data_IF_119722543600
#
_entry.id   IF_119722543600
#
_cell.length_a   1.000
_cell.length_b   1.000
_cell.length_c   1.000
_cell.angle_alpha   90.00
_cell.angle_beta   90.00
_cell.angle_gamma   90.00
#
_symmetry.space_group_name_H-M   'P 1'
#
loop_
_entity.id
_entity.type
_entity.pdbx_description
1 polymer ?
#
# COMPACT_ATOMS: atom_id res chain seq x y z
N UNK A 1 -16.23 7.58 16.22
CA UNK A 1 -15.81 9.01 16.29
C UNK A 1 -14.94 9.52 17.86
N UNK A 2 -15.09 8.70 18.73
CA UNK A 2 -13.50 7.96 19.55
C UNK A 2 -12.52 7.03 18.70
N UNK A 3 -11.25 7.50 18.98
CA UNK A 3 -10.44 7.23 18.25
C UNK A 3 -9.64 7.66 16.75
N UNK A 4 -10.72 8.48 16.03
CA UNK A 4 -10.60 8.94 14.58
C UNK A 4 -9.27 9.70 14.54
N UNK A 5 -9.10 10.69 15.41
CA UNK A 5 -7.77 11.33 15.54
C UNK A 5 -6.57 10.51 15.84
N UNK A 6 -6.53 9.87 16.56
CA UNK A 6 -5.53 8.87 16.43
C UNK A 6 -4.75 8.30 15.73
N UNK A 7 -5.84 7.51 14.67
CA UNK A 7 -5.22 6.67 13.20
C UNK A 7 -5.60 7.60 12.17
N UNK A 8 -5.82 9.04 12.16
CA UNK A 8 -5.19 9.85 11.53
C UNK A 8 -4.20 10.00 10.94
N UNK A 9 -3.51 10.47 11.90
CA UNK A 9 -1.83 10.70 12.41
C UNK A 9 -0.99 9.64 11.65
N UNK A 10 -1.44 8.06 11.89
CA UNK A 10 -0.93 6.87 11.60
C UNK A 10 -1.00 6.18 9.98
N UNK A 11 -2.28 6.82 9.23
CA UNK A 11 -2.28 6.60 7.84
C UNK A 11 -1.21 7.12 6.99
N UNK A 12 -0.79 8.04 7.13
CA UNK A 12 0.65 7.95 6.08
C UNK A 12 1.41 6.70 6.28
N UNK A 13 1.97 6.47 7.64
CA UNK A 13 2.88 5.39 7.86
C UNK A 13 2.45 3.87 7.78
N UNK A 14 0.85 3.81 7.60
CA UNK A 14 -0.14 2.71 7.58
C UNK A 14 0.19 2.59 5.69
N UNK A 15 0.19 3.88 4.93
CA UNK A 15 0.24 3.81 3.52
C UNK A 15 1.69 3.52 2.89
N UNK A 16 2.21 4.05 3.64
CA UNK A 16 3.78 3.43 3.79
C UNK A 16 4.26 2.26 3.86
N UNK A 17 3.70 1.30 4.64
CA UNK A 17 4.15 -0.18 5.00
C UNK A 17 4.97 -0.06 6.02
N UNK A 18 5.63 0.90 6.62
CA UNK A 18 6.18 1.41 8.04
C UNK A 18 5.94 1.20 9.46
N UNK A 19 4.31 0.80 9.41
CA UNK A 19 3.76 0.41 10.52
C UNK A 19 3.77 -0.71 11.11
N UNK A 20 3.73 -0.79 12.34
CA UNK A 20 3.70 -2.07 13.52
C UNK A 20 2.45 -3.22 13.14
N UNK A 21 2.29 -4.19 12.88
CA UNK A 21 1.50 -4.75 12.29
C UNK A 21 0.36 -4.81 13.02
N UNK A 22 0.52 -4.54 14.43
CA UNK A 22 -0.79 -4.85 15.49
C UNK A 22 -1.56 -3.22 15.20
N UNK A 23 -0.73 -2.48 15.16
CA UNK A 23 -1.37 -1.18 14.86
C UNK A 23 -2.09 -1.45 13.21
N UNK A 24 -1.14 -1.69 12.42
CA UNK A 24 -2.36 -1.99 11.02
C UNK A 24 -3.30 -2.80 11.27
N UNK A 25 -3.43 -4.01 12.21
CA UNK A 25 -5.00 -4.70 12.19
C UNK A 25 -6.01 -3.83 13.03
N UNK A 26 -5.53 -2.93 13.91
CA UNK A 26 -6.23 -1.76 14.58
C UNK A 26 -6.84 -0.51 13.31
N UNK A 27 -6.65 -0.20 12.81
CA UNK A 27 -6.46 0.70 11.57
C UNK A 27 -7.66 0.18 11.30
N UNK A 28 -7.49 -0.83 10.30
CA UNK A 28 -8.43 -1.90 9.79
C UNK A 28 -9.45 -2.26 9.86
N UNK A 29 -9.36 -3.05 11.47
CA UNK A 29 -10.83 -2.68 12.44
C UNK A 29 -11.31 -1.45 12.50
N UNK A 30 -10.77 -0.15 12.37
CA UNK A 30 -11.60 0.89 12.53
C UNK A 30 -11.91 1.16 11.10
N UNK A 31 -11.35 1.50 10.03
CA UNK A 31 -11.80 1.38 8.46
C UNK A 31 -13.13 0.88 8.37
N UNK A 32 -12.64 -0.50 8.90
CA UNK A 32 -14.10 -0.89 8.51
C UNK A 32 -15.91 -0.87 9.27
N UNK A 33 -15.34 0.18 10.44
CA UNK A 33 -16.61 0.57 11.37
C UNK A 33 -16.28 2.24 11.40
N UNK A 34 -15.68 2.72 10.29
CA UNK A 34 -15.67 4.49 10.30
C UNK A 34 -15.32 4.47 8.66
N UNK A 35 -16.93 5.16 8.33
CA UNK A 35 -17.02 5.63 6.49
C UNK A 35 -15.82 6.59 6.59
N UNK A 36 -15.91 7.66 7.70
CA UNK A 36 -15.23 8.74 7.67
C UNK A 36 -14.13 8.81 7.14
N UNK A 37 -13.39 7.96 7.97
CA UNK A 37 -11.86 7.30 8.01
C UNK A 37 -11.17 7.03 6.78
N UNK A 38 -12.50 6.03 6.20
CA UNK A 38 -12.29 5.05 5.05
C UNK A 38 -11.72 6.43 3.49
N UNK A 39 -13.09 7.48 3.76
CA UNK A 39 -12.84 8.55 2.81
C UNK A 39 -11.71 9.39 3.08
N UNK A 40 -11.34 9.54 3.94
CA UNK A 40 -9.69 10.14 4.58
C UNK A 40 -8.68 9.49 3.94
N UNK A 41 -8.66 8.72 3.73
CA UNK A 41 -7.68 6.42 3.26
C UNK A 41 -7.43 7.01 2.22
N UNK A 42 -8.95 7.43 1.35
CA UNK A 42 -8.82 6.71 0.02
C UNK A 42 -8.30 8.68 -0.47
N UNK A 43 -8.98 10.00 0.10
CA UNK A 43 -8.17 11.03 -0.32
C UNK A 43 -6.93 10.83 0.27
N UNK A 44 -6.15 10.69 0.92
CA UNK A 44 -4.63 10.70 1.30
C UNK A 44 -3.76 9.46 -0.08
N UNK A 45 -4.60 8.54 -0.04
CA UNK A 45 -3.75 7.39 -1.55
C UNK A 45 -4.11 8.42 -2.90
N UNK A 46 -4.94 9.40 -2.88
CA UNK A 46 -5.15 9.76 -4.15
C UNK A 46 -4.53 10.93 -4.41
N UNK A 47 -3.98 11.41 -2.97
CA UNK A 47 -2.98 12.52 -3.30
C UNK A 47 -1.72 12.06 -3.28
N UNK A 48 -1.46 11.04 -2.90
CA UNK A 48 -0.01 9.92 -3.19
C UNK A 48 0.23 10.23 -4.45
N UNK A 49 -1.01 9.04 -5.05
CA UNK A 49 -1.20 8.70 -6.66
C UNK A 49 -0.85 10.55 -7.65
N UNK A 50 -1.47 11.68 -7.38
CA UNK A 50 -1.04 12.63 -7.79
C UNK A 50 0.29 13.03 -7.72
N UNK A 51 0.92 13.05 -6.74
CA UNK A 51 2.14 13.68 -6.35
C UNK A 51 3.16 12.88 -7.17
N UNK A 52 3.10 11.38 -6.91
CA UNK A 52 3.61 10.62 -8.04
C UNK A 52 3.70 10.70 -9.44
N UNK A 53 2.24 11.03 -10.08
CA UNK A 53 2.25 11.10 -11.32
C UNK A 53 3.26 12.78 -11.94
N UNK A 54 2.87 13.41 -10.62
CA UNK A 54 3.72 15.03 -11.23
C UNK A 54 5.42 14.51 -11.10
N UNK A 55 5.45 13.68 -10.20
CA UNK A 55 6.95 13.49 -10.53
C UNK A 55 7.75 13.05 -11.18
N UNK A 56 8.72 13.48 -11.77
CA UNK A 56 9.62 12.81 -12.37
C UNK A 56 10.18 11.55 -12.25
N UNK A 57 9.05 10.38 -12.41
CA UNK A 57 9.49 9.17 -12.23
C UNK A 57 10.68 8.54 -13.67
N UNK A 58 11.87 8.05 -12.64
CA UNK A 58 12.67 7.66 -13.58
C UNK A 58 12.02 6.21 -13.69
N UNK A 59 12.04 6.27 -15.36
CA UNK A 59 11.44 4.47 -16.05
C UNK A 59 12.57 3.46 -15.38
N UNK A 60 12.18 2.47 -14.89
CA UNK A 60 13.04 1.34 -14.38
C UNK A 60 13.72 0.47 -15.76
N UNK A 61 15.15 0.78 -15.59
CA UNK A 61 15.78 0.24 -17.15
C UNK A 61 15.52 -1.34 -17.27
N UNK A 62 14.77 -1.30 -18.70
CA UNK A 62 14.29 -2.70 -19.14
C UNK A 62 14.82 -4.19 -18.70
N UNK A 63 15.98 -4.31 -18.66
CA UNK A 63 16.46 -5.43 -18.36
C UNK A 63 16.35 -5.71 -16.89
N UNK A 64 16.07 -4.68 -15.95
CA UNK A 64 15.85 -4.86 -14.45
C UNK A 64 14.90 -5.62 -14.41
N UNK A 65 13.22 -4.53 -14.96
CA UNK A 65 12.40 -4.95 -15.25
C UNK A 65 11.78 -6.75 -15.79
N UNK A 66 12.40 -6.78 -17.11
CA UNK A 66 12.96 -8.10 -17.21
C UNK A 66 13.11 -9.19 -16.36
N UNK A 67 14.30 -9.04 -15.68
CA UNK A 67 15.02 -9.74 -15.09
C UNK A 67 14.08 -9.98 -13.65
N UNK A 68 13.34 -8.92 -12.77
CA UNK A 68 12.41 -9.25 -11.99
C UNK A 68 11.40 -10.16 -12.04
N UNK A 69 10.61 -9.71 -13.54
CA UNK A 69 9.17 -10.51 -13.62
C UNK A 69 9.64 -11.78 -14.39
N UNK A 70 10.81 -12.12 -14.43
CA UNK A 70 11.45 -13.58 -15.05
C UNK A 70 11.56 -14.47 -13.72
N UNK A 71 11.91 -13.59 -12.53
CA UNK A 71 11.85 -14.55 -11.16
C UNK A 71 10.93 -14.20 -10.67
N UNK A 72 10.11 -13.82 -10.18
CA UNK A 72 8.33 -13.65 -9.90
C UNK A 72 7.75 -14.79 -10.99
N UNK A 73 8.11 -14.91 -12.23
CA UNK A 73 7.42 -15.95 -13.07
C UNK A 73 7.65 -17.33 -12.94
N UNK A 74 9.30 -17.40 -12.48
CA UNK A 74 9.88 -18.93 -12.05
C UNK A 74 9.36 -19.55 -10.55
N UNK A 75 9.12 -18.22 -9.74
CA UNK A 75 8.70 -18.83 -8.32
C UNK A 75 7.24 -19.02 -8.22
N UNK A 76 6.62 -18.33 -9.26
CA UNK A 76 5.17 -18.75 -9.22
C UNK A 76 4.22 -20.03 -9.86
N UNK A 77 5.47 -20.42 -10.89
CA UNK A 77 5.45 -21.61 -11.60
C UNK A 77 6.15 -22.97 -10.75
N UNK A 78 6.74 -22.59 -9.86
CA UNK A 78 7.03 -23.49 -8.58
C UNK A 78 6.20 -23.78 -7.58
N UNK A 79 5.51 -22.32 -6.65
CA UNK A 79 4.62 -22.29 -5.63
C UNK A 79 3.17 -22.73 -6.63
N UNK A 80 2.78 -22.78 -7.67
CA UNK A 80 1.30 -22.69 -8.00
C UNK A 80 1.42 -23.73 -9.30
N UNK A 81 2.58 -23.94 -10.11
CA UNK A 81 2.58 -24.71 -11.00
C UNK A 81 2.86 -26.13 -10.69
N UNK A 82 2.90 -26.77 -9.65
CA UNK A 82 2.78 -28.00 -8.78
C UNK A 82 1.26 -28.56 -9.11
N UNK A 83 0.61 -28.96 -9.93
CA UNK A 83 0.06 -29.88 -10.18
C UNK A 83 0.36 -31.37 -10.30
#
# INVERSE_FOLDING_TARGET
MKDCSRYITNLCDYIDGDLDPELCKQIEAHLGKCPDCKVMLDTLRQTVKICREDGRCEELPEELSRRINARLKERWEQKFGRK
#
